data_IF_845377731201
#
_entry.id   IF_845377731201
#
_cell.length_a   1.000
_cell.length_b   1.000
_cell.length_c   1.000
_cell.angle_alpha   90.00
_cell.angle_beta   90.00
_cell.angle_gamma   90.00
#
_symmetry.space_group_name_H-M   'P 1'
#
loop_
_entity.id
_entity.type
_entity.pdbx_description
1 polymer ?
#
# COMPACT_ATOMS: atom_id res chain seq x y z
N UNK A 1 25.11 -33.70 2.02
CA UNK A 1 24.05 -32.77 1.09
C UNK A 1 24.00 -31.52 1.91
N UNK A 2 23.72 -30.29 1.07
CA UNK A 2 23.67 -29.00 1.75
C UNK A 2 22.62 -29.17 1.78
N UNK A 3 21.37 -27.82 2.49
CA UNK A 3 20.02 -28.02 2.57
C UNK A 3 20.05 -26.17 3.62
N UNK A 4 19.07 -25.81 2.79
CA UNK A 4 18.60 -24.52 2.94
C UNK A 4 17.82 -24.14 3.47
N UNK A 5 17.43 -23.78 4.70
CA UNK A 5 16.25 -23.43 5.16
C UNK A 5 16.38 -21.93 5.67
N UNK A 6 15.05 -21.06 5.48
CA UNK A 6 14.78 -19.54 5.68
C UNK A 6 16.08 -19.20 5.01
N UNK A 7 17.01 -18.51 5.63
CA UNK A 7 17.94 -17.36 5.57
C UNK A 7 19.45 -18.28 5.28
N UNK A 8 19.31 -19.76 5.64
CA UNK A 8 20.15 -20.40 5.96
C UNK A 8 20.78 -21.34 4.99
N UNK A 9 22.16 -21.46 4.22
CA UNK A 9 22.52 -22.80 3.95
C UNK A 9 22.96 -23.48 4.77
N UNK A 10 22.65 -24.62 5.42
CA UNK A 10 23.19 -25.66 6.04
C UNK A 10 24.68 -26.68 4.53
N UNK A 11 25.91 -26.87 5.28
CA UNK A 11 26.92 -27.96 4.85
C UNK A 11 27.18 -28.71 5.84
N UNK A 12 26.34 -30.06 5.27
CA UNK A 12 26.60 -31.20 6.25
C UNK A 12 28.19 -32.15 5.39
N UNK A 13 29.19 -31.84 6.34
CA UNK A 13 29.64 -32.77 5.79
C UNK A 13 29.86 -34.26 5.87
N UNK A 14 29.51 -34.87 5.31
CA UNK A 14 29.62 -36.58 5.43
C UNK A 14 30.54 -36.98 4.39
N UNK A 15 31.15 -37.91 5.03
CA UNK A 15 32.45 -38.61 5.02
C UNK A 15 33.35 -39.12 5.86
N UNK A 16 34.11 -39.96 5.78
CA UNK A 16 35.14 -40.32 6.51
C UNK A 16 36.27 -39.57 7.20
N UNK A 17 36.19 -38.59 6.08
CA UNK A 17 37.48 -37.28 6.15
C UNK A 17 37.22 -36.29 7.19
N UNK A 18 37.73 -36.36 8.17
CA UNK A 18 37.81 -35.30 9.23
C UNK A 18 38.96 -34.04 8.36
N UNK A 19 38.20 -33.08 8.38
CA UNK A 19 38.67 -31.48 7.83
C UNK A 19 39.89 -32.08 9.10
N UNK A 20 41.28 -32.09 8.92
CA UNK A 20 42.22 -31.66 9.55
C UNK A 20 42.38 -31.07 9.87
N UNK A 21 42.89 -30.88 11.65
CA UNK A 21 42.81 -29.80 12.32
C UNK A 21 44.33 -28.83 11.85
N UNK A 22 43.64 -27.17 11.79
CA UNK A 22 44.61 -26.18 11.10
C UNK A 22 44.43 -26.31 9.10
N UNK A 23 43.32 -27.29 8.90
CA UNK A 23 43.75 -27.14 7.77
C UNK A 23 42.79 -25.78 6.54
N UNK A 24 43.30 -25.49 5.64
CA UNK A 24 42.79 -24.27 5.09
C UNK A 24 41.63 -24.49 3.99
N UNK A 25 40.49 -24.63 4.73
CA UNK A 25 39.30 -24.52 3.66
C UNK A 25 38.90 -23.68 2.97
N UNK A 26 38.74 -23.12 1.83
CA UNK A 26 38.29 -22.35 0.90
C UNK A 26 37.06 -22.59 0.50
N UNK A 27 35.80 -21.81 0.32
CA UNK A 27 34.42 -21.81 -0.17
C UNK A 27 33.76 -20.53 -1.16
N UNK A 28 33.28 -20.78 -2.39
CA UNK A 28 33.07 -19.47 -3.18
C UNK A 28 31.47 -20.21 -3.59
N UNK A 29 30.75 -18.50 -2.74
CA UNK A 29 29.71 -18.37 -3.11
C UNK A 29 29.29 -17.86 -4.37
N UNK A 30 28.64 -17.89 -5.54
CA UNK A 30 28.15 -17.23 -6.28
C UNK A 30 27.13 -16.77 -6.45
N UNK A 31 26.19 -15.82 -6.43
CA UNK A 31 24.26 -16.20 -6.60
C UNK A 31 23.91 -14.92 -7.53
N UNK A 32 22.78 -15.09 -8.03
CA UNK A 32 22.01 -14.22 -8.81
C UNK A 32 20.97 -13.76 -8.55
N UNK A 33 20.61 -12.69 -8.47
CA UNK A 33 19.11 -12.71 -8.17
C UNK A 33 18.16 -12.71 -9.52
N UNK A 34 17.58 -13.14 -9.59
CA UNK A 34 16.93 -13.67 -11.48
C UNK A 34 15.68 -12.32 -10.93
N UNK A 35 14.96 -11.82 -12.23
CA UNK A 35 14.16 -10.58 -12.52
C UNK A 35 12.87 -11.66 -12.43
N UNK A 36 12.90 -12.62 -12.61
CA UNK A 36 11.90 -13.37 -12.55
C UNK A 36 12.13 -14.56 -12.27
N UNK A 37 11.07 -15.23 -11.97
CA UNK A 37 10.68 -16.52 -11.24
C UNK A 37 11.79 -17.56 -12.33
N UNK A 38 12.48 -18.15 -12.13
CA UNK A 38 13.79 -19.26 -12.61
C UNK A 38 12.72 -20.36 -12.73
N UNK A 39 13.02 -21.17 -13.83
CA UNK A 39 11.96 -22.65 -13.75
C UNK A 39 12.39 -23.66 -13.01
N UNK A 40 11.56 -24.34 -12.41
CA UNK A 40 12.08 -25.44 -11.14
C UNK A 40 13.36 -25.97 -11.54
N UNK A 41 13.92 -26.14 -12.81
CA UNK A 41 15.16 -26.68 -13.33
C UNK A 41 15.98 -25.85 -13.14
N UNK A 42 15.99 -24.74 -13.31
CA UNK A 42 16.59 -23.65 -12.82
C UNK A 42 17.30 -23.10 -11.64
N UNK A 43 15.99 -23.28 -10.38
CA UNK A 43 16.52 -22.72 -9.16
C UNK A 43 16.94 -23.58 -8.18
N UNK A 44 18.05 -24.16 -8.67
CA UNK A 44 19.17 -25.18 -7.55
C UNK A 44 20.23 -24.32 -7.33
N UNK A 45 20.90 -24.79 -5.98
CA UNK A 45 22.48 -24.88 -6.02
C UNK A 45 22.96 -25.51 -6.62
N UNK A 46 24.06 -24.98 -7.38
CA UNK A 46 25.08 -26.49 -7.65
C UNK A 46 26.22 -26.32 -6.50
N UNK A 47 26.58 -27.27 -6.58
CA UNK A 47 27.84 -28.02 -5.16
C UNK A 47 28.99 -28.31 -5.65
N UNK A 48 30.05 -27.97 -6.12
CA UNK A 48 31.35 -28.98 -5.83
C UNK A 48 32.23 -28.83 -4.81
N UNK A 49 32.94 -30.05 -4.84
CA UNK A 49 33.71 -29.98 -3.63
C UNK A 49 35.01 -30.55 -4.52
N UNK A 50 36.24 -30.25 -4.39
CA UNK A 50 37.45 -30.15 -5.04
C UNK A 50 38.56 -30.77 -3.73
N UNK A 51 39.40 -31.70 -3.82
CA UNK A 51 40.37 -31.81 -3.03
C UNK A 51 41.88 -30.60 -3.21
N UNK A 52 42.65 -30.48 -2.61
CA UNK A 52 43.70 -29.84 -2.82
C UNK A 52 44.54 -30.17 -4.15
N UNK A 53 44.92 -31.05 -5.09
CA UNK A 53 44.94 -31.01 -6.28
C UNK A 53 44.08 -30.43 -7.17
N UNK A 54 42.78 -30.16 -7.11
CA UNK A 54 41.78 -30.12 -7.99
C UNK A 54 40.85 -30.64 -8.61
N UNK A 55 41.02 -32.11 -8.14
CA UNK A 55 40.13 -32.96 -8.15
C UNK A 55 39.21 -33.55 -7.63
N UNK A 56 38.09 -33.57 -8.56
CA UNK A 56 36.61 -33.37 -8.38
C UNK A 56 36.35 -34.48 -7.16
N UNK A 57 35.72 -34.30 -5.96
CA UNK A 57 35.39 -35.34 -4.88
C UNK A 57 33.86 -35.22 -4.80
N UNK A 58 33.35 -34.22 -5.46
CA UNK A 58 32.11 -34.27 -5.24
C UNK A 58 31.12 -33.26 -5.57
N UNK A 59 29.92 -33.86 -5.80
CA UNK A 59 29.33 -32.67 -6.95
C UNK A 59 27.71 -33.06 -6.76
N UNK A 60 26.68 -32.19 -6.62
CA UNK A 60 25.09 -32.43 -5.69
C UNK A 60 24.83 -31.09 -6.51
N UNK A 61 23.47 -31.12 -6.46
CA UNK A 61 22.33 -30.14 -6.91
C UNK A 61 21.11 -30.23 -5.33
N UNK A 62 21.13 -28.86 -4.89
CA UNK A 62 20.26 -28.41 -3.96
C UNK A 62 18.95 -27.70 -4.78
N UNK A 63 17.58 -27.79 -4.16
CA UNK A 63 16.72 -26.70 -4.43
C UNK A 63 17.15 -25.27 -3.88
N UNK A 64 17.01 -24.75 -4.76
CA UNK A 64 16.93 -22.62 -4.06
C UNK A 64 16.13 -21.97 -3.70
N UNK A 65 16.53 -21.21 -2.88
CA UNK A 65 15.06 -20.69 -2.30
C UNK A 65 13.90 -20.23 -3.24
N UNK A 66 12.62 -20.50 -2.55
CA UNK A 66 11.95 -19.84 -3.41
C UNK A 66 11.84 -18.30 -3.52
N UNK A 67 12.09 -17.78 -5.00
CA UNK A 67 11.87 -16.05 -5.84
C UNK A 67 10.63 -15.94 -5.92
N UNK A 68 10.45 -14.53 -5.09
CA UNK A 68 9.42 -14.33 -5.32
C UNK A 68 9.67 -13.06 -5.94
N UNK A 69 8.94 -12.69 -7.63
CA UNK A 69 9.56 -11.44 -8.21
C UNK A 69 8.63 -10.47 -8.11
N UNK A 70 8.79 -9.33 -8.48
CA UNK A 70 8.15 -8.11 -8.25
C UNK A 70 6.92 -8.08 -9.21
N UNK A 71 6.61 -6.79 -8.85
CA UNK A 71 5.03 -6.06 -10.16
C UNK A 71 5.79 -5.48 -10.28
N UNK A 72 5.59 -4.79 -11.38
CA UNK A 72 6.05 -3.85 -12.07
C UNK A 72 4.71 -2.60 -12.25
N UNK A 73 5.71 -1.32 -12.68
CA UNK A 73 4.27 -0.31 -12.72
C UNK A 73 2.97 -0.07 -11.53
N UNK A 74 3.74 -0.29 -10.53
CA UNK A 74 2.44 -0.20 -9.28
C UNK A 74 2.37 0.72 -9.03
N UNK A 75 0.96 1.47 -8.93
CA UNK A 75 0.40 2.47 -8.72
C UNK A 75 -0.68 2.51 -7.97
N UNK A 76 -1.49 2.97 -6.89
CA UNK A 76 -2.58 2.97 -5.92
C UNK A 76 -3.45 4.97 -6.16
N UNK A 77 -4.41 4.72 -6.65
CA UNK A 77 -4.72 6.10 -6.89
C UNK A 77 -6.16 6.29 -6.48
N UNK A 78 -6.17 7.25 -6.13
CA UNK A 78 -7.83 8.03 -5.00
C UNK A 78 -9.01 8.20 -5.91
N UNK A 79 -9.67 7.61 -6.48
CA UNK A 79 -10.83 7.82 -7.44
C UNK A 79 -11.81 8.21 -7.23
N UNK A 80 -12.45 7.93 -5.80
CA UNK A 80 -13.53 8.38 -5.41
C UNK A 80 -14.29 9.78 -5.14
N UNK A 81 -15.41 10.40 -5.26
CA UNK A 81 -15.54 11.60 -5.29
C UNK A 81 -15.37 12.14 -3.69
N UNK A 82 -15.57 11.41 -2.88
CA UNK A 82 -15.20 11.58 -1.44
C UNK A 82 -13.69 11.05 -1.33
N UNK A 83 -13.06 12.43 -0.69
CA UNK A 83 -11.88 11.71 -0.64
C UNK A 83 -11.01 12.52 0.50
N UNK A 84 -11.91 12.82 1.57
CA UNK A 84 -11.20 13.25 2.90
C UNK A 84 -11.31 12.20 3.99
N UNK A 85 -10.09 12.23 5.01
CA UNK A 85 -10.03 11.31 5.75
C UNK A 85 -11.13 10.65 6.52
N UNK A 86 -11.75 9.70 6.67
CA UNK A 86 -12.39 8.75 7.79
C UNK A 86 -13.70 8.85 6.77
N UNK A 87 -13.97 9.19 5.11
CA UNK A 87 -14.88 8.82 4.47
C UNK A 87 -14.59 7.58 3.65
N UNK A 88 -15.65 6.72 3.36
CA UNK A 88 -15.54 5.79 2.49
C UNK A 88 -15.62 6.23 0.60
N UNK A 89 -13.96 5.69 0.50
CA UNK A 89 -13.96 6.02 -0.88
C UNK A 89 -13.51 4.92 -1.72
N UNK A 90 -12.76 5.26 -3.01
CA UNK A 90 -12.35 4.07 -4.03
C UNK A 90 -11.34 4.01 -4.03
N UNK A 91 -10.61 3.44 -4.30
CA UNK A 91 -9.27 3.28 -4.77
C UNK A 91 -8.81 2.45 -6.11
N UNK A 92 -8.11 2.71 -6.87
CA UNK A 92 -7.85 1.86 -8.02
C UNK A 92 -6.44 1.70 -7.87
N UNK A 93 -6.24 0.40 -8.66
CA UNK A 93 -5.14 -0.23 -8.26
C UNK A 93 -4.28 -0.85 -9.86
N UNK A 94 -3.10 -0.28 -10.37
CA UNK A 94 -2.80 -0.60 -11.59
C UNK A 94 -1.32 -0.95 -11.51
N UNK A 95 -1.31 -2.52 -11.89
CA UNK A 95 0.02 -3.05 -12.31
C UNK A 95 0.10 -3.96 -13.15
N UNK A 96 1.42 -4.27 -13.87
CA UNK A 96 2.14 -5.53 -14.86
C UNK A 96 2.49 -6.33 -13.69
N UNK A 97 1.95 -7.31 -13.73
CA UNK A 97 2.46 -8.90 -13.17
C UNK A 97 4.08 -9.51 -13.57
N UNK A 98 4.53 -10.06 -13.32
CA UNK A 98 5.62 -10.73 -13.35
C UNK A 98 5.00 -12.01 -13.88
N UNK A 99 4.55 -12.90 -12.83
CA UNK A 99 4.08 -14.29 -12.78
C UNK A 99 2.38 -14.51 -12.76
N UNK A 100 1.42 -15.22 -13.50
CA UNK A 100 0.54 -15.45 -13.71
C UNK A 100 -0.16 -15.70 -11.88
N UNK A 101 -1.83 -15.05 -12.01
CA UNK A 101 -2.07 -15.11 -10.25
C UNK A 101 -3.56 -15.92 -10.80
N UNK A 102 -4.14 -15.63 -9.39
CA UNK A 102 -5.94 -15.83 -9.27
C UNK A 102 -6.39 -15.42 -8.10
N UNK A 103 -5.19 -14.19 -7.68
CA UNK A 103 -5.76 -13.74 -6.32
C UNK A 103 -4.76 -12.75 -6.17
N UNK A 104 -5.58 -10.91 -5.80
CA UNK A 104 -4.71 -9.87 -5.34
C UNK A 104 -5.09 -9.91 -3.93
N UNK A 105 -4.27 -9.33 -3.28
CA UNK A 105 -4.49 -8.88 -1.59
C UNK A 105 -3.53 -7.25 -1.56
N UNK A 106 -4.34 -6.20 -1.77
CA UNK A 106 -4.00 -4.92 -1.27
C UNK A 106 -4.33 -4.79 0.22
N UNK A 107 -2.94 -4.05 0.95
CA UNK A 107 -2.80 -3.90 2.21
C UNK A 107 -2.50 -2.55 2.60
N UNK A 108 -3.38 -2.10 3.10
CA UNK A 108 -2.94 -0.59 3.46
C UNK A 108 -1.73 -0.57 4.77
N UNK A 109 -0.22 0.09 4.67
CA UNK A 109 0.62 0.05 5.68
C UNK A 109 0.58 1.52 7.07
N UNK A 110 0.53 2.43 5.79
CA UNK A 110 0.22 4.04 6.55
C UNK A 110 -0.50 4.76 6.19
N UNK A 111 -1.07 5.55 6.62
CA UNK A 111 -1.65 6.00 7.58
C UNK A 111 -2.09 4.89 8.06
N UNK A 112 -1.67 4.42 9.79
CA UNK A 112 -2.75 3.62 10.15
C UNK A 112 -4.63 4.59 10.30
N UNK A 113 -4.92 3.14 10.17
CA UNK A 113 -7.06 3.57 10.08
C UNK A 113 -7.50 3.23 8.86
N UNK A 114 -7.00 3.32 8.08
CA UNK A 114 -7.73 2.32 6.49
C UNK A 114 -8.34 1.39 7.06
N UNK A 115 -9.61 1.33 6.31
CA UNK A 115 -11.30 0.20 6.70
C UNK A 115 -11.43 -0.36 5.28
N UNK A 116 -11.46 -1.73 5.35
CA UNK A 116 -11.49 -2.45 4.15
C UNK A 116 -12.76 -3.51 4.17
N UNK A 117 -12.71 -3.12 5.86
CA UNK A 117 -14.16 -3.91 5.52
C UNK A 117 -15.68 -3.95 5.22
N UNK A 118 -15.35 -2.88 4.59
CA UNK A 118 -16.43 -2.40 3.40
C UNK A 118 -16.21 -2.95 2.00
N UNK A 119 -14.95 -3.26 1.94
CA UNK A 119 -14.34 -3.36 0.58
C UNK A 119 -15.24 -4.09 -0.40
N UNK A 120 -15.33 -3.20 -1.87
CA UNK A 120 -16.35 -4.21 -2.72
C UNK A 120 -15.47 -3.62 -3.87
N UNK A 121 -15.78 -4.69 -4.99
CA UNK A 121 -15.28 -4.53 -6.28
C UNK A 121 -15.89 -4.53 -7.21
N UNK A 122 -15.53 -3.52 -8.36
CA UNK A 122 -15.90 -3.22 -9.83
C UNK A 122 -16.11 -4.56 -10.82
N UNK A 123 -16.91 -4.65 -11.50
CA UNK A 123 -16.65 -6.28 -12.42
C UNK A 123 -16.99 -7.43 -12.44
N UNK A 124 -17.47 -8.25 -13.13
CA UNK A 124 -18.88 -9.45 -13.38
C UNK A 124 -17.65 -10.73 -12.73
N UNK A 125 -16.43 -10.29 -12.75
CA UNK A 125 -15.50 -11.53 -12.75
C UNK A 125 -14.19 -11.65 -11.59
N UNK A 126 -14.76 -10.20 -10.48
CA UNK A 126 -13.91 -9.69 -9.87
C UNK A 126 -14.83 -10.12 -8.04
N UNK A 127 -14.66 -10.99 -7.36
CA UNK A 127 -14.86 -11.23 -6.12
C UNK A 127 -13.88 -10.52 -5.09
N UNK A 128 -14.34 -9.98 -3.86
CA UNK A 128 -13.67 -9.51 -2.64
C UNK A 128 -13.41 -11.03 -1.40
N UNK A 129 -12.59 -11.60 -1.02
CA UNK A 129 -12.73 -12.97 -0.44
C UNK A 129 -12.49 -12.69 0.54
N UNK A 130 -11.63 -11.75 1.04
CA UNK A 130 -11.22 -11.65 2.65
C UNK A 130 -11.21 -10.11 2.28
N UNK A 131 -11.91 -9.62 3.94
CA UNK A 131 -11.87 -8.02 4.21
C UNK A 131 -11.60 -8.51 5.61
N UNK A 132 -10.47 -7.36 5.92
CA UNK A 132 -9.65 -6.98 7.07
C UNK A 132 -9.62 -5.43 7.52
N UNK A 133 -9.80 -4.53 8.51
CA UNK A 133 -9.48 -3.61 8.57
C UNK A 133 -8.25 -2.85 7.91
N UNK A 134 -7.01 -3.42 7.51
CA UNK A 134 -6.20 -2.83 7.25
C UNK A 134 -5.94 -4.00 5.87
N UNK A 135 -6.65 -4.62 5.31
CA UNK A 135 -6.12 -5.20 3.56
C UNK A 135 -7.56 -5.89 3.16
N UNK A 136 -7.58 -5.70 2.16
CA UNK A 136 -8.41 -6.70 1.08
C UNK A 136 -7.83 -7.97 0.12
N UNK A 137 -8.75 -8.85 0.00
CA UNK A 137 -8.08 -9.83 -1.40
C UNK A 137 -9.32 -9.89 -1.88
N UNK A 138 -8.90 -10.11 -3.53
CA UNK A 138 -9.87 -10.30 -4.06
C UNK A 138 -9.30 -11.30 -5.40
N UNK A 139 -10.06 -11.90 -5.92
CA UNK A 139 -10.31 -13.21 -6.44
C UNK A 139 -10.48 -12.48 -8.17
N UNK A 140 -9.51 -12.91 -8.92
CA UNK A 140 -9.62 -12.41 -10.06
C UNK A 140 -8.55 -13.41 -10.90
N UNK A 141 -8.65 -13.49 -12.44
CA UNK A 141 -7.86 -13.71 -13.03
C UNK A 141 -6.83 -12.13 -13.47
N UNK A 142 -5.58 -13.21 -13.33
CA UNK A 142 -4.38 -12.41 -13.58
C UNK A 142 -3.21 -12.99 -14.31
N UNK A 143 -3.24 -12.24 -15.32
CA UNK A 143 -2.18 -12.95 -16.71
C UNK A 143 -0.92 -12.46 -16.43
N UNK A 144 0.28 -13.02 -16.77
CA UNK A 144 1.51 -12.90 -17.02
C UNK A 144 2.20 -11.81 -17.59
N UNK A 145 2.82 -10.87 -17.64
CA UNK A 145 3.32 -9.51 -18.35
C UNK A 145 2.44 -9.31 -19.25
N UNK A 146 1.13 -8.88 -18.44
CA UNK A 146 -0.23 -8.27 -19.35
C UNK A 146 -0.47 -6.97 -18.39
N UNK A 147 -0.73 -6.21 -18.49
CA UNK A 147 -0.83 -4.99 -17.57
C UNK A 147 -2.59 -4.89 -16.84
N UNK A 148 -2.51 -4.91 -15.93
CA UNK A 148 -4.24 -4.87 -15.68
C UNK A 148 -4.83 -3.87 -16.52
N UNK A 149 -5.87 -4.81 -17.46
CA UNK A 149 -6.79 -3.74 -17.95
C UNK A 149 -8.16 -4.62 -18.27
N UNK A 150 -9.38 -4.05 -17.47
CA UNK A 150 -9.40 -2.39 -16.33
C UNK A 150 -8.81 -2.63 -15.61
N UNK A 151 -8.07 -1.57 -14.90
CA UNK A 151 -7.42 -1.52 -13.58
C UNK A 151 -8.48 -2.46 -12.47
N UNK A 152 -7.96 -2.49 -11.25
CA UNK A 152 -8.47 -3.26 -10.49
C UNK A 152 -9.45 -1.83 -9.40
N UNK A 153 -10.76 -1.93 -8.95
CA UNK A 153 -11.06 -0.54 -8.50
C UNK A 153 -11.96 -1.37 -6.90
N UNK A 154 -11.50 -0.99 -5.94
CA UNK A 154 -11.84 -1.12 -5.19
C UNK A 154 -12.72 0.41 -3.99
N UNK A 155 -13.86 0.02 -3.68
CA UNK A 155 -14.96 0.66 -3.64
C UNK A 155 -15.10 0.45 -2.03
N UNK A 156 -15.79 1.44 -1.18
CA UNK A 156 -16.30 1.44 0.04
C UNK A 156 -14.90 1.15 1.24
N UNK A 157 -14.03 1.54 0.45
CA UNK A 157 -12.72 2.01 1.83
C UNK A 157 -12.64 3.27 2.35
N UNK A 158 -13.06 2.80 3.77
CA UNK A 158 -12.78 3.90 4.36
C UNK A 158 -10.77 4.66 4.53
N UNK A 159 -10.94 5.78 4.58
CA UNK A 159 -9.62 6.67 4.21
C UNK A 159 -9.24 6.68 5.99
N UNK A 160 -8.16 6.13 6.03
CA UNK A 160 -7.39 6.68 7.14
C UNK A 160 -6.96 8.36 7.89
N UNK A 161 -6.21 8.59 8.45
CA UNK A 161 -5.65 9.96 8.65
C UNK A 161 -5.16 10.79 7.61
N UNK A 162 -5.27 12.27 7.58
CA UNK A 162 -4.17 12.69 6.46
C UNK A 162 -2.30 11.84 6.94
N UNK A 163 -2.07 12.12 5.79
CA UNK A 163 -0.62 11.35 5.34
C UNK A 163 -0.54 10.68 4.50
N UNK A 164 0.67 10.55 4.09
CA UNK A 164 1.44 9.71 2.94
C UNK A 164 0.99 8.39 2.93
N UNK A 165 0.33 8.26 1.92
CA UNK A 165 -0.14 6.51 2.23
C UNK A 165 0.69 5.69 1.05
N UNK A 166 0.58 4.41 2.06
CA UNK A 166 1.63 3.20 1.91
C UNK A 166 0.99 1.73 1.59
N UNK A 167 0.94 1.50 0.50
CA UNK A 167 0.81 0.01 0.44
C UNK A 167 1.34 -0.93 0.00
N UNK A 168 0.96 -2.75 0.37
CA UNK A 168 1.74 -3.63 -0.04
C UNK A 168 0.49 -3.96 -0.81
N UNK A 169 1.26 -4.93 -2.10
CA UNK A 169 0.58 -5.70 -2.49
C UNK A 169 1.25 -6.78 -3.28
N UNK A 170 0.43 -8.19 -3.06
CA UNK A 170 0.89 -9.37 -3.31
C UNK A 170 0.01 -9.97 -4.26
N UNK A 171 0.26 -10.55 -4.74
CA UNK A 171 -0.55 -11.97 -5.96
C UNK A 171 -0.61 -13.34 -5.53
N UNK A 172 -1.13 -13.84 -5.91
CA UNK A 172 -1.31 -15.45 -5.08
C UNK A 172 -1.87 -16.25 -6.49
N UNK A 173 -0.98 -17.69 -6.77
CA UNK A 173 -1.61 -18.60 -7.59
C UNK A 173 -2.01 -19.96 -7.32
N UNK A 174 -3.25 -20.07 -6.74
CA UNK A 174 -3.07 -21.41 -5.97
C UNK A 174 -2.82 -21.38 -4.31
N UNK A 175 -2.67 -20.04 -4.16
CA UNK A 175 -3.16 -19.55 -2.35
C UNK A 175 -1.35 -19.82 -2.45
N UNK A 176 -0.67 -19.69 -3.60
CA UNK A 176 1.19 -19.86 -3.02
C UNK A 176 1.43 -18.19 -3.31
N UNK A 177 1.88 -17.78 -3.03
CA UNK A 177 2.54 -15.99 -3.51
C UNK A 177 3.38 -16.23 -4.95
N UNK A 178 2.54 -15.03 -5.54
CA UNK A 178 3.28 -15.22 -7.39
C UNK A 178 4.36 -14.14 -7.45
N UNK A 179 3.32 -12.84 -7.00
CA UNK A 179 4.59 -11.49 -7.16
C UNK A 179 4.52 -10.86 -5.56
N UNK A 180 5.24 -9.80 -5.51
CA UNK A 180 4.98 -8.85 -4.39
C UNK A 180 5.89 -7.37 -4.55
N UNK A 181 5.15 -6.21 -4.06
CA UNK A 181 5.87 -4.92 -4.45
C UNK A 181 5.47 -4.99 -2.80
N UNK A 182 6.88 -4.81 -2.23
CA UNK A 182 6.24 -4.39 -0.46
C UNK A 182 5.76 -3.28 -0.22
N UNK A 183 6.30 -2.09 -0.91
CA UNK A 183 6.20 -0.45 -0.73
C UNK A 183 5.87 0.26 -1.82
N UNK A 184 4.40 0.77 -1.92
CA UNK A 184 4.35 1.52 -2.97
C UNK A 184 3.95 2.99 -2.19
N UNK A 185 4.21 3.66 -2.53
CA UNK A 185 4.23 5.17 -1.99
C UNK A 185 4.83 6.78 -2.98
N UNK A 186 4.86 7.40 -2.51
CA UNK A 186 4.59 9.00 -3.52
C UNK A 186 4.22 8.97 -4.77
N UNK A 187 4.58 9.47 -5.59
CA UNK A 187 3.88 9.06 -6.48
C UNK A 187 2.96 8.14 -7.17
N UNK A 188 3.53 6.92 -7.26
CA UNK A 188 2.52 6.01 -6.86
C UNK A 188 2.09 5.63 -6.34
N UNK A 189 1.48 6.30 -5.41
CA UNK A 189 0.51 6.27 -4.31
C UNK A 189 -0.48 7.93 -4.30
N UNK A 190 -1.14 8.22 -3.00
CA UNK A 190 -1.24 9.53 -2.96
C UNK A 190 -1.15 9.97 -1.66
N UNK A 191 -1.48 10.98 -1.31
CA UNK A 191 -1.48 11.92 0.04
C UNK A 191 -3.45 11.90 0.67
N UNK A 192 -3.44 11.18 1.69
CA UNK A 192 -4.79 11.43 2.38
C UNK A 192 -5.00 12.76 2.57
N UNK A 193 -6.03 13.13 1.93
CA UNK A 193 -6.37 14.61 2.32
C UNK A 193 -6.89 14.72 3.95
N UNK A 194 -7.08 15.77 4.63
CA UNK A 194 -7.36 16.00 5.48
C UNK A 194 -8.53 16.16 5.40
N UNK A 195 -9.79 16.74 6.47
CA UNK A 195 -11.34 16.77 6.75
C UNK A 195 -11.16 17.96 6.79
N UNK A 196 -12.14 19.24 7.01
CA UNK A 196 -12.58 20.54 7.57
C UNK A 196 -13.90 19.83 7.95
N UNK A 197 -13.96 20.17 9.23
CA UNK A 197 -15.81 20.02 10.39
C UNK A 197 -16.09 21.53 10.52
N UNK A 198 -17.06 21.82 10.21
CA UNK A 198 -17.88 23.33 10.62
C UNK A 198 -18.61 23.22 11.97
N UNK A 199 -17.96 23.18 13.51
CA UNK A 199 -18.25 22.89 14.12
C UNK A 199 -19.45 23.95 14.99
N UNK A 200 -19.70 25.12 14.30
CA UNK A 200 -20.20 26.27 14.95
C UNK A 200 -21.05 27.12 13.81
N UNK A 201 -21.47 27.63 13.59
CA UNK A 201 -21.88 28.80 12.16
C UNK A 201 -22.73 29.90 13.13
N UNK A 202 -23.00 30.86 12.93
CA UNK A 202 -23.64 31.85 13.66
C UNK A 202 -23.44 32.95 12.80
N UNK A 203 -24.42 33.78 11.94
CA UNK A 203 -25.07 35.42 11.43
C UNK A 203 -25.54 36.11 12.30
N UNK A 204 -24.84 37.31 12.30
CA UNK A 204 -24.72 38.33 13.26
C UNK A 204 -24.94 39.93 12.58
N UNK A 205 -25.39 40.86 12.97
CA UNK A 205 -25.24 42.14 12.15
C UNK A 205 -24.03 42.25 12.93
N UNK A 206 -22.95 43.07 12.32
CA UNK A 206 -21.85 44.05 13.15
C UNK A 206 -22.17 44.60 13.99
N UNK A 207 -23.64 45.41 14.49
CA UNK A 207 -24.05 46.08 15.77
C UNK A 207 -23.58 44.97 16.78
N UNK A 208 -23.86 43.23 16.96
CA UNK A 208 -24.05 42.30 17.89
C UNK A 208 -21.94 42.64 17.99
N UNK A 209 -21.64 43.04 17.65
CA UNK A 209 -19.84 42.92 17.85
C UNK A 209 -19.31 43.74 18.68
N UNK A 210 -19.95 44.78 19.06
CA UNK A 210 -20.28 45.73 20.00
C UNK A 210 -21.37 46.17 21.18
N UNK A 211 -21.92 45.42 21.94
CA UNK A 211 -23.31 45.30 22.43
C UNK A 211 -23.21 46.59 23.57
N UNK A 212 -21.78 47.15 23.97
CA UNK A 212 -21.73 48.44 24.97
C UNK A 212 -22.17 49.56 24.26
N UNK A 213 -21.74 49.42 22.20
CA UNK A 213 -22.08 50.82 22.09
C UNK A 213 -23.69 50.70 21.52
N UNK A 214 -24.05 49.72 21.18
CA UNK A 214 -25.34 49.31 20.95
C UNK A 214 -26.10 48.51 21.66
N UNK A 215 -26.68 48.34 22.69
CA UNK A 215 -27.05 47.85 23.70
C UNK A 215 -28.58 46.98 23.30
N UNK A 216 -29.45 47.65 22.24
CA UNK A 216 -30.68 47.45 21.92
C UNK A 216 -30.14 46.91 20.36
N UNK A 217 -29.51 47.41 19.75
CA UNK A 217 -29.42 46.90 18.32
C UNK A 217 -28.51 45.56 18.36
N UNK A 218 -27.77 45.26 18.87
CA UNK A 218 -27.13 44.32 19.00
C UNK A 218 -27.33 42.69 19.19
N UNK A 219 -28.65 42.60 19.55
CA UNK A 219 -29.64 42.15 19.83
C UNK A 219 -30.16 41.13 18.98
N UNK A 220 -30.57 42.29 17.93
CA UNK A 220 -31.22 41.49 16.78
C UNK A 220 -30.16 40.60 15.61
N UNK A 221 -31.02 39.61 15.07
CA UNK A 221 -30.81 38.79 13.88
C UNK A 221 -30.47 39.71 12.79
N UNK A 222 -29.48 39.18 12.01
CA UNK A 222 -29.38 39.69 10.81
C UNK A 222 -30.47 39.67 10.02
N UNK A 223 -31.17 40.27 9.23
CA UNK A 223 -32.23 40.52 8.17
C UNK A 223 -31.69 40.31 6.45
N UNK A 224 -32.81 39.84 5.58
CA UNK A 224 -32.52 39.96 4.39
C UNK A 224 -32.13 41.77 3.91
N UNK A 225 -30.96 41.84 3.76
CA UNK A 225 -30.74 43.76 3.19
C UNK A 225 -29.98 44.33 3.95
N UNK A 226 -29.59 43.21 5.29
CA UNK A 226 -29.24 43.73 6.42
C UNK A 226 -27.73 42.99 6.10
N UNK A 227 -26.06 44.34 6.38
CA UNK A 227 -25.03 43.69 6.83
C UNK A 227 -25.29 42.53 7.57
N UNK A 228 -24.27 42.06 7.40
CA UNK A 228 -24.11 40.27 8.27
C UNK A 228 -22.77 40.26 8.32
N UNK A 229 -22.04 39.92 9.10
CA UNK A 229 -21.19 39.01 9.44
C UNK A 229 -21.28 37.54 10.23
N UNK A 230 -20.62 36.64 9.33
CA UNK A 230 -20.73 35.06 9.52
C UNK A 230 -19.62 34.47 10.23
N UNK A 231 -19.95 33.73 11.46
CA UNK A 231 -18.99 32.91 12.27
C UNK A 231 -19.21 31.93 12.05
N UNK A 232 -17.32 31.13 11.74
CA UNK A 232 -17.18 29.56 11.97
C UNK A 232 -16.16 29.55 12.61
N UNK A 233 -16.60 28.46 13.77
CA UNK A 233 -15.66 27.86 14.36
C UNK A 233 -15.38 26.40 13.45
N UNK A 234 -14.27 26.01 12.69
CA UNK A 234 -13.41 25.54 11.90
C UNK A 234 -12.79 24.13 12.73
N UNK A 235 -12.60 22.92 12.18
CA UNK A 235 -11.52 21.66 12.90
C UNK A 235 -11.10 21.44 11.80
N UNK A 236 -10.01 21.12 11.73
CA UNK A 236 -8.93 20.50 10.60
C UNK A 236 -8.23 19.41 10.94
N UNK A 237 -8.35 18.10 10.61
CA UNK A 237 -8.14 16.68 10.78
C UNK A 237 -6.58 16.63 10.29
N UNK A 238 -5.61 17.74 9.62
CA UNK A 238 -4.15 18.11 8.78
C UNK A 238 -4.19 19.29 9.48
N UNK A 239 -3.07 19.53 9.44
CA UNK A 239 -2.21 20.49 9.80
C UNK A 239 -2.37 21.63 8.42
N UNK A 240 -2.52 22.72 8.78
CA UNK A 240 -2.86 24.12 7.71
C UNK A 240 -1.49 24.62 8.01
N UNK A 241 -0.72 25.27 6.86
CA UNK A 241 0.36 25.53 6.86
C UNK A 241 0.13 27.30 6.75
N UNK A 242 1.04 28.21 7.22
CA UNK A 242 1.00 29.86 6.77
C UNK A 242 1.05 30.00 4.92
N UNK A 243 0.30 30.43 4.81
CA UNK A 243 -0.06 30.18 3.25
C UNK A 243 -1.20 29.61 1.98
N UNK A 244 -1.29 28.54 3.37
CA UNK A 244 -2.38 27.86 2.68
C UNK A 244 -3.85 28.79 2.37
N UNK A 245 -4.77 28.45 1.19
CA UNK A 245 -5.88 28.64 1.04
C UNK A 245 -6.91 28.16 1.73
N UNK A 246 -8.28 29.09 2.18
CA UNK A 246 -9.11 28.80 2.41
C UNK A 246 -10.26 29.29 1.48
N UNK A 247 -10.81 28.69 0.68
CA UNK A 247 -12.33 28.57 -0.12
C UNK A 247 -13.12 28.69 0.73
N UNK A 248 -14.23 29.63 0.34
CA UNK A 248 -15.36 29.90 1.00
C UNK A 248 -16.52 30.21 -0.14
N UNK A 249 -16.90 28.86 -0.57
CA UNK A 249 -18.18 29.10 -1.19
C UNK A 249 -19.47 29.24 -1.10
N UNK A 250 -20.56 30.46 -1.67
CA UNK A 250 -22.18 29.85 -1.03
C UNK A 250 -22.64 30.36 -2.60
N UNK A 251 -23.47 29.82 -3.02
CA UNK A 251 -24.26 29.40 -3.93
C UNK A 251 -25.32 30.49 -3.91
N UNK A 252 -25.07 31.66 -4.72
CA UNK A 252 -26.33 33.12 -4.59
C UNK A 252 -27.74 32.46 -4.32
N UNK A 253 -28.41 32.67 -3.59
CA UNK A 253 -29.76 32.96 -3.39
C UNK A 253 -30.39 32.61 -4.54
N UNK A 254 -31.42 31.25 -4.66
CA UNK A 254 -32.54 31.81 -5.63
C UNK A 254 -33.88 32.07 -5.42
#
# INVERSE_FOLDING_TARGET
APTCDGSRMLFRFSGSEVLPPLSLTEFVVTTRNPARNPSLVENFWSIEQFDAAMALLYAGAEPGWPVIPRLQGVAVSLTGAARSAGRPSELTIQFTPTSSADEVEVIALNPIGFDFSGASTVGEQRVVTQREPSSARVSMAIVAEVPLDPPLVLGNIVLSRSGQAEFHIRTFQASLKADEELRVTGDAAFVVPGRVEVLRQRLQTPFALSPDQYPHRSQFKARAGDDAVAFFALRFSAAVSAGDELVVEAAPFE
#
